data_IF_150189972893
#
_entry.id   IF_150189972893
#
_cell.length_a   1.000
_cell.length_b   1.000
_cell.length_c   1.000
_cell.angle_alpha   90.00
_cell.angle_beta   90.00
_cell.angle_gamma   90.00
#
_symmetry.space_group_name_H-M   'P 1'
#
loop_
_entity.id
_entity.type
_entity.pdbx_description
1 polymer ?
#
# COMPACT_ATOMS: atom_id res chain seq x y z
N UNK A 1 -28.10 -36.73 -11.22
CA UNK A 1 -28.12 -35.71 -12.47
C UNK A 1 -26.59 -34.84 -11.92
N UNK A 2 -25.37 -34.99 -12.16
CA UNK A 2 -24.55 -34.80 -12.06
C UNK A 2 -24.18 -33.01 -12.12
N UNK A 3 -23.48 -32.32 -11.18
CA UNK A 3 -22.97 -31.20 -11.41
C UNK A 3 -21.57 -31.09 -10.93
N UNK A 4 -20.60 -31.01 -12.06
CA UNK A 4 -19.15 -30.98 -12.18
C UNK A 4 -19.16 -29.03 -12.07
N UNK A 5 -18.94 -28.74 -11.15
CA UNK A 5 -18.40 -26.98 -11.19
C UNK A 5 -16.78 -27.22 -10.99
N UNK A 6 -16.80 -25.85 -12.12
CA UNK A 6 -15.97 -25.39 -12.64
C UNK A 6 -14.38 -24.94 -11.98
N UNK A 7 -14.04 -25.65 -11.09
CA UNK A 7 -12.37 -25.55 -10.41
C UNK A 7 -11.27 -25.89 -11.21
N UNK A 8 -11.03 -25.59 -12.34
CA UNK A 8 -10.23 -25.87 -13.39
C UNK A 8 -9.39 -24.29 -13.41
N UNK A 9 -10.56 -23.17 -14.04
CA UNK A 9 -10.12 -22.27 -14.68
C UNK A 9 -10.05 -20.88 -13.58
N UNK A 10 -9.71 -21.01 -12.10
CA UNK A 10 -9.65 -20.22 -11.10
C UNK A 10 -8.24 -20.39 -10.97
N UNK A 11 -7.75 -21.74 -10.92
CA UNK A 11 -6.19 -22.39 -10.49
C UNK A 11 -5.30 -21.59 -11.57
N UNK A 12 -5.97 -21.96 -13.28
CA UNK A 12 -4.65 -21.30 -14.28
C UNK A 12 -5.20 -19.63 -14.35
N UNK A 13 -5.77 -18.95 -13.78
CA UNK A 13 -5.76 -17.83 -14.03
C UNK A 13 -5.17 -17.25 -12.77
N UNK A 14 -4.91 -18.07 -10.97
CA UNK A 14 -4.00 -17.52 -10.52
C UNK A 14 -2.85 -17.72 -10.52
N UNK A 15 -2.14 -19.25 -11.23
CA UNK A 15 -1.14 -19.45 -11.53
C UNK A 15 -0.40 -18.01 -12.55
N UNK A 16 -1.32 -17.99 -13.84
CA UNK A 16 -0.69 -16.80 -14.73
C UNK A 16 -0.70 -15.50 -13.78
N UNK A 17 -1.26 -15.21 -13.31
CA UNK A 17 -1.22 -13.93 -12.63
C UNK A 17 0.21 -14.11 -11.45
N UNK A 18 0.04 -14.95 -11.09
CA UNK A 18 1.40 -15.38 -10.04
C UNK A 18 3.06 -14.95 -11.05
N UNK A 19 2.51 -15.77 -12.11
CA UNK A 19 4.05 -15.79 -13.44
C UNK A 19 3.91 -14.56 -13.91
N UNK A 20 3.01 -13.22 -14.00
CA UNK A 20 3.33 -12.12 -14.68
C UNK A 20 3.95 -11.32 -13.38
N UNK A 21 2.92 -11.57 -11.86
CA UNK A 21 3.95 -10.80 -11.02
C UNK A 21 5.42 -10.85 -10.86
N UNK A 22 5.86 -11.84 -11.59
CA UNK A 22 7.58 -12.50 -10.70
C UNK A 22 7.96 -11.84 -12.03
N UNK A 23 7.31 -11.77 -13.35
CA UNK A 23 8.26 -11.40 -14.07
C UNK A 23 8.29 -9.97 -14.08
N UNK A 24 7.45 -9.31 -13.71
CA UNK A 24 7.33 -7.57 -13.48
C UNK A 24 8.12 -7.49 -12.59
N UNK A 25 8.61 -8.18 -11.49
CA UNK A 25 9.52 -8.04 -10.66
C UNK A 25 10.78 -8.43 -10.78
N UNK A 26 10.65 -9.33 -11.68
CA UNK A 26 12.74 -9.34 -12.13
C UNK A 26 12.34 -7.97 -12.93
N UNK A 27 12.09 -7.99 -13.99
CA UNK A 27 12.28 -6.81 -14.93
C UNK A 27 12.44 -5.49 -13.92
N UNK A 28 12.07 -4.75 -12.74
CA UNK A 28 12.03 -3.68 -11.77
C UNK A 28 13.15 -3.92 -11.32
N UNK A 29 13.21 -5.36 -10.65
CA UNK A 29 14.63 -5.42 -9.68
C UNK A 29 15.55 -5.11 -10.64
N UNK A 30 15.87 -6.39 -11.45
CA UNK A 30 16.59 -5.89 -12.23
C UNK A 30 17.33 -4.76 -13.15
N UNK A 31 16.80 -4.04 -13.26
CA UNK A 31 16.50 -1.94 -14.04
C UNK A 31 16.75 -1.42 -12.73
N UNK A 32 16.44 -1.85 -11.69
CA UNK A 32 16.42 -1.15 -10.47
C UNK A 32 18.48 -1.29 -9.73
N UNK A 33 18.79 -2.40 -10.22
CA UNK A 33 20.60 -2.73 -10.08
C UNK A 33 20.98 -1.70 -10.85
N UNK A 34 20.42 -2.12 -12.42
CA UNK A 34 21.40 -1.56 -13.41
C UNK A 34 21.45 0.23 -13.53
N UNK A 35 20.41 0.64 -12.34
CA UNK A 35 20.32 2.14 -12.25
C UNK A 35 21.17 2.61 -10.92
N UNK A 36 21.16 1.83 -10.06
CA UNK A 36 22.21 1.98 -8.93
C UNK A 36 23.42 1.97 -9.37
N UNK A 37 24.18 1.01 -10.19
CA UNK A 37 25.38 0.38 -10.72
C UNK A 37 25.61 1.65 -11.64
N UNK A 38 24.82 1.52 -12.67
CA UNK A 38 24.56 3.38 -13.88
C UNK A 38 24.93 4.75 -12.96
N UNK A 39 24.35 4.70 -11.45
CA UNK A 39 24.06 5.87 -10.74
C UNK A 39 25.53 6.37 -10.59
N UNK A 40 26.08 4.95 -9.70
CA UNK A 40 27.55 4.98 -9.29
C UNK A 40 28.76 5.49 -10.50
N UNK A 41 28.84 4.42 -11.28
CA UNK A 41 29.01 4.74 -12.15
C UNK A 41 29.16 6.13 -13.16
N UNK A 42 28.21 6.25 -13.37
CA UNK A 42 27.62 8.05 -13.86
C UNK A 42 28.62 8.90 -13.32
N UNK A 43 28.10 8.33 -11.87
CA UNK A 43 27.96 9.54 -10.86
C UNK A 43 26.90 10.17 -11.04
N UNK A 44 25.62 9.92 -11.04
CA UNK A 44 24.53 10.91 -11.54
C UNK A 44 23.62 10.59 -10.14
N UNK A 45 23.13 11.43 -9.78
CA UNK A 45 22.41 10.84 -8.17
C UNK A 45 20.91 10.72 -8.98
N UNK A 46 20.73 11.87 -9.69
CA UNK A 46 19.01 11.31 -10.47
C UNK A 46 18.74 9.99 -11.05
N UNK A 47 19.90 9.15 -11.74
CA UNK A 47 19.72 7.87 -11.39
C UNK A 47 19.42 7.34 -10.04
N UNK A 48 20.31 7.44 -8.99
CA UNK A 48 20.30 7.13 -7.60
C UNK A 48 18.78 7.24 -7.32
N UNK A 49 18.69 8.47 -7.50
CA UNK A 49 17.11 8.17 -7.01
C UNK A 49 15.70 8.32 -7.70
N UNK A 50 15.64 8.07 -9.01
CA UNK A 50 14.73 7.07 -9.89
C UNK A 50 15.08 5.44 -9.33
N UNK A 51 16.11 5.28 -9.31
CA UNK A 51 16.82 3.68 -8.42
C UNK A 51 15.79 3.70 -7.02
N UNK A 52 15.79 4.60 -6.49
CA UNK A 52 15.26 4.87 -5.17
C UNK A 52 13.39 4.15 -5.25
N UNK A 53 13.01 5.06 -6.19
CA UNK A 53 11.47 4.81 -6.94
C UNK A 53 11.36 3.36 -6.97
N UNK A 54 12.00 2.91 -7.76
CA UNK A 54 11.83 1.51 -8.78
C UNK A 54 12.54 0.74 -7.30
N UNK A 55 13.22 0.88 -6.41
CA UNK A 55 12.91 -0.19 -5.05
C UNK A 55 11.69 -0.30 -4.46
N UNK A 56 10.79 0.86 -4.65
CA UNK A 56 9.71 1.04 -3.84
C UNK A 56 8.44 -0.40 -4.51
N UNK A 57 8.99 0.17 -6.08
CA UNK A 57 8.12 -0.87 -6.70
C UNK A 57 8.82 -2.22 -6.97
N UNK A 58 9.51 -2.43 -6.57
CA UNK A 58 10.39 -4.03 -7.03
C UNK A 58 9.80 -4.22 -5.26
N UNK A 59 9.61 -3.78 -4.29
CA UNK A 59 9.40 -4.55 -3.00
C UNK A 59 7.58 -4.16 -3.21
N UNK A 60 7.12 -3.30 -3.63
CA UNK A 60 5.42 -3.86 -3.49
C UNK A 60 5.22 -4.97 -4.41
N UNK A 61 5.83 -5.03 -5.38
CA UNK A 61 5.49 -6.46 -6.58
C UNK A 61 6.40 -7.67 -5.80
N UNK A 62 7.00 -8.06 -5.26
CA UNK A 62 7.70 -8.70 -4.24
C UNK A 62 6.57 -9.07 -3.23
N UNK A 63 5.41 -7.96 -2.61
CA UNK A 63 4.92 -8.26 -1.64
C UNK A 63 3.59 -8.72 -2.03
N UNK A 64 3.25 -8.61 -2.99
CA UNK A 64 2.00 -8.74 -4.05
C UNK A 64 2.18 -10.36 -4.12
N UNK A 65 3.44 -10.82 -5.04
CA UNK A 65 4.07 -12.10 -4.64
C UNK A 65 4.09 -13.07 -3.73
N UNK A 66 4.85 -12.61 -2.61
CA UNK A 66 4.91 -13.07 -1.44
C UNK A 66 3.32 -13.48 -0.32
N UNK A 67 2.19 -12.03 -0.49
CA UNK A 67 1.19 -12.69 -0.26
C UNK A 67 0.20 -13.58 -1.39
N UNK A 68 0.56 -13.84 -2.31
CA UNK A 68 -0.21 -14.72 -3.69
C UNK A 68 0.53 -16.46 -2.81
N UNK A 69 1.72 -16.28 -2.75
CA UNK A 69 2.71 -17.56 -1.80
C UNK A 69 1.62 -17.95 -0.51
N UNK A 70 1.96 -16.90 0.31
CA UNK A 70 1.29 -16.93 1.51
C UNK A 70 -0.24 -17.54 1.54
N UNK A 71 -1.15 -16.98 0.76
CA UNK A 71 -2.11 -17.19 0.68
C UNK A 71 -2.63 -18.85 0.69
N UNK A 72 -1.50 -19.50 0.23
CA UNK A 72 -1.59 -20.87 0.32
C UNK A 72 -0.91 -21.50 1.04
N UNK A 73 -0.89 -20.94 2.61
CA UNK A 73 -0.43 -21.38 3.62
C UNK A 73 -1.03 -21.28 4.55
N UNK A 74 -2.09 -22.31 5.12
CA UNK A 74 -3.11 -22.11 6.26
C UNK A 74 -2.60 -21.86 7.77
N UNK A 75 -3.44 -21.21 8.05
CA UNK A 75 -2.74 -20.33 8.87
C UNK A 75 -2.40 -21.62 10.76
N UNK A 76 -2.04 -21.16 11.16
CA UNK A 76 -1.08 -22.24 12.47
C UNK A 76 -1.49 -21.74 13.85
N UNK A 77 -1.59 -22.32 14.69
CA UNK A 77 -2.40 -22.80 16.56
C UNK A 77 -1.38 -21.08 16.67
N UNK A 78 -0.12 -21.00 16.33
CA UNK A 78 0.79 -19.88 16.85
C UNK A 78 0.41 -18.37 16.05
N UNK A 79 0.04 -18.65 14.97
CA UNK A 79 0.03 -17.40 13.50
C UNK A 79 -1.61 -17.77 13.64
N UNK A 80 -2.55 -17.35 13.91
CA UNK A 80 -3.86 -17.17 13.91
C UNK A 80 -4.56 -16.72 13.03
N UNK A 81 -3.85 -15.69 12.08
CA UNK A 81 -3.93 -14.84 11.31
C UNK A 81 -3.19 -15.29 10.19
N UNK A 82 -2.40 -16.38 10.29
CA UNK A 82 -1.03 -16.15 9.13
C UNK A 82 -0.03 -15.21 9.66
N UNK A 83 0.59 -14.75 8.17
CA UNK A 83 1.71 -14.33 7.95
C UNK A 83 1.21 -12.85 7.48
N UNK A 84 0.51 -12.43 7.41
CA UNK A 84 -0.73 -11.39 6.59
C UNK A 84 0.06 -10.32 7.05
N UNK A 85 0.55 -10.03 8.52
CA UNK A 85 0.99 -8.95 8.93
C UNK A 85 2.78 -8.77 8.33
N UNK A 86 3.26 -9.86 8.00
CA UNK A 86 4.30 -9.65 7.61
C UNK A 86 4.80 -8.68 6.57
N UNK A 87 3.81 -8.80 5.65
CA UNK A 87 3.77 -7.54 4.25
C UNK A 87 3.68 -6.04 4.98
N UNK A 88 3.18 -6.01 6.00
CA UNK A 88 2.70 -4.84 6.36
C UNK A 88 4.40 -4.00 7.01
N UNK A 89 5.30 -4.97 7.94
CA UNK A 89 6.33 -4.86 8.25
C UNK A 89 7.57 -4.58 7.36
N UNK A 90 7.62 -5.08 6.50
CA UNK A 90 7.96 -4.96 4.71
C UNK A 90 8.19 -3.99 4.35
N UNK A 91 6.48 -3.69 4.20
CA UNK A 91 6.53 -1.91 3.46
C UNK A 91 7.31 -0.96 4.53
N UNK A 92 6.48 -1.01 6.19
CA UNK A 92 7.18 -0.24 6.79
C UNK A 92 8.94 -0.11 7.24
N UNK A 93 9.52 -1.16 7.28
CA UNK A 93 10.83 -1.04 6.60
C UNK A 93 11.39 -0.67 4.95
N UNK A 94 10.96 -1.05 4.35
CA UNK A 94 11.00 -0.16 2.70
C UNK A 94 10.54 1.29 2.93
N UNK A 95 9.55 1.47 3.69
CA UNK A 95 9.37 3.14 3.09
C UNK A 95 10.46 3.94 4.77
N UNK A 96 11.08 3.46 5.54
CA UNK A 96 12.19 3.62 6.23
C UNK A 96 13.09 3.68 5.08
N UNK A 97 13.95 2.96 4.61
CA UNK A 97 14.28 2.76 3.51
C UNK A 97 14.65 4.06 2.57
N UNK A 98 13.62 4.24 2.23
CA UNK A 98 13.67 5.34 1.24
C UNK A 98 13.56 6.45 1.75
N UNK A 99 13.01 6.93 2.62
CA UNK A 99 13.30 8.30 3.33
C UNK A 99 14.84 8.62 3.80
N UNK A 100 15.59 7.12 4.24
CA UNK A 100 17.07 7.27 4.25
C UNK A 100 17.74 7.74 2.99
N UNK A 101 17.63 6.90 1.97
CA UNK A 101 18.00 6.93 0.41
C UNK A 101 17.96 8.29 -0.03
N UNK A 102 16.71 8.96 0.41
CA UNK A 102 16.16 10.54 -0.46
C UNK A 102 16.87 11.07 0.46
N UNK A 103 17.17 11.34 1.63
CA UNK A 103 17.86 12.35 2.37
C UNK A 103 19.46 11.84 1.97
N UNK A 104 19.79 10.86 2.00
CA UNK A 104 21.65 10.68 1.58
C UNK A 104 21.47 11.71 0.21
N UNK A 105 20.87 11.64 -0.74
CA UNK A 105 20.83 11.82 -2.26
C UNK A 105 20.64 13.37 -2.20
N UNK A 106 19.15 13.91 -1.38
CA UNK A 106 19.32 15.43 -1.31
C UNK A 106 20.63 16.11 -0.88
N UNK A 107 21.26 15.43 0.47
CA UNK A 107 22.55 15.58 1.37
C UNK A 107 23.50 16.03 0.31
N UNK A 108 23.62 15.15 -0.43
CA UNK A 108 24.64 15.16 -1.76
C UNK A 108 24.71 15.81 -2.52
N UNK A 109 23.34 15.83 -3.17
CA UNK A 109 23.16 17.02 -4.20
C UNK A 109 23.54 18.61 -4.08
N UNK A 110 22.86 18.87 -2.22
CA UNK A 110 23.49 19.76 -1.79
C UNK A 110 24.96 20.15 -2.17
N UNK A 111 25.46 19.32 -1.57
CA UNK A 111 27.02 19.15 -1.62
C UNK A 111 27.42 19.43 -3.08
N UNK A 112 26.95 19.18 -3.66
CA UNK A 112 27.66 19.14 -5.28
C UNK A 112 27.39 20.78 -5.68
N UNK A 113 26.51 21.26 -5.27
CA UNK A 113 26.54 22.82 -5.51
C UNK A 113 27.25 23.84 -5.15
N UNK A 114 28.03 23.07 -4.36
CA UNK A 114 29.44 23.79 -3.28
C UNK A 114 30.92 23.04 -4.44
N UNK A 115 30.48 21.56 -4.50
CA UNK A 115 31.74 20.92 -5.11
C UNK A 115 31.44 20.02 -6.10
N UNK A 116 30.96 21.18 -6.96
CA UNK A 116 30.69 20.27 -8.66
C UNK A 116 31.77 19.04 -8.98
N UNK A 117 30.81 17.91 -9.35
CA UNK A 117 31.76 16.48 -9.29
C UNK A 117 31.48 16.23 -10.88
N UNK A 118 32.36 15.93 -11.73
CA UNK A 118 31.54 15.32 -13.19
C UNK A 118 30.76 14.41 -12.98
N UNK A 119 29.68 14.53 -14.37
CA UNK A 119 28.98 13.49 -14.16
C UNK A 119 28.99 12.87 -15.93
N UNK A 120 29.21 11.56 -15.96
CA UNK A 120 28.97 11.18 -17.01
C UNK A 120 27.80 11.02 -17.92
N UNK A 121 26.99 11.97 -18.72
CA UNK A 121 26.09 12.30 -19.26
C UNK A 121 25.60 11.13 -20.14
N UNK A 122 26.48 10.58 -21.10
CA UNK A 122 26.36 9.42 -21.82
C UNK A 122 26.23 8.43 -20.96
N UNK A 123 26.79 7.80 -20.85
CA UNK A 123 26.28 6.45 -19.44
C UNK A 123 25.07 7.07 -18.40
N UNK A 124 24.72 8.07 -18.35
CA UNK A 124 23.33 8.38 -17.67
C UNK A 124 22.25 8.40 -18.65
N UNK A 125 22.31 8.76 -19.74
CA UNK A 125 21.41 8.81 -20.62
C UNK A 125 20.77 7.65 -21.14
N UNK A 126 21.42 6.46 -21.40
CA UNK A 126 21.61 5.18 -22.25
C UNK A 126 20.83 4.71 -21.01
N UNK A 127 21.64 4.28 -20.00
CA UNK A 127 20.72 3.99 -18.65
C UNK A 127 19.52 4.72 -18.13
N UNK A 128 19.22 6.04 -18.51
CA UNK A 128 18.02 6.17 -17.90
C UNK A 128 16.90 6.00 -19.44
N UNK A 129 17.16 5.96 -20.17
CA UNK A 129 16.46 5.49 -21.79
C UNK A 129 16.21 4.16 -21.42
N UNK A 130 17.35 3.13 -21.05
CA UNK A 130 16.79 1.39 -21.18
C UNK A 130 16.04 1.16 -19.72
N UNK A 131 16.06 2.45 -19.11
CA UNK A 131 15.14 2.28 -17.52
C UNK A 131 13.81 2.72 -17.84
N UNK A 132 13.66 3.84 -18.65
CA UNK A 132 12.20 4.04 -19.32
C UNK A 132 11.61 3.08 -19.97
N UNK A 133 12.35 2.39 -20.96
CA UNK A 133 11.76 1.14 -21.89
C UNK A 133 11.20 0.13 -20.79
N UNK A 134 12.44 0.04 -19.62
CA UNK A 134 11.61 -1.33 -19.19
C UNK A 134 10.54 -1.11 -17.88
N UNK A 135 10.38 0.21 -17.92
CA UNK A 135 9.21 0.58 -17.03
C UNK A 135 7.79 0.57 -17.85
N UNK A 136 7.89 1.10 -19.38
CA UNK A 136 6.75 0.78 -19.85
C UNK A 136 6.80 -1.01 -20.63
N UNK A 137 7.64 -1.60 -20.47
CA UNK A 137 8.00 -2.86 -20.66
C UNK A 137 7.08 -3.71 -19.51
N UNK A 138 7.49 -3.69 -18.62
CA UNK A 138 6.93 -4.21 -17.00
C UNK A 138 5.43 -3.39 -17.09
N UNK A 139 5.08 -2.62 -17.15
CA UNK A 139 3.60 -2.02 -17.48
C UNK A 139 2.49 -2.74 -18.28
N UNK A 140 3.46 -3.05 -19.71
CA UNK A 140 2.78 -3.39 -20.57
C UNK A 140 2.48 -5.10 -19.93
N UNK A 141 3.38 -6.05 -19.39
CA UNK A 141 3.20 -7.22 -19.25
C UNK A 141 2.22 -7.11 -18.01
N UNK A 142 1.66 -6.36 -16.96
CA UNK A 142 0.64 -6.05 -15.98
C UNK A 142 -0.44 -6.02 -17.04
N UNK A 143 -0.56 -5.33 -17.92
CA UNK A 143 -1.82 -4.51 -18.34
C UNK A 143 -2.44 -5.83 -19.56
N UNK A 144 -1.55 -6.90 -20.22
CA UNK A 144 -2.00 -7.32 -21.09
C UNK A 144 -2.84 -8.70 -20.88
N UNK A 145 -3.21 -9.07 -19.35
CA UNK A 145 -4.35 -9.84 -19.39
C UNK A 145 -5.02 -9.47 -18.02
N UNK A 146 -5.10 -7.91 -17.83
CA UNK A 146 -6.43 -7.59 -16.92
C UNK A 146 -7.61 -7.37 -17.66
N UNK A 147 -8.80 -8.09 -17.59
CA UNK A 147 -10.00 -8.07 -18.38
C UNK A 147 -11.02 -6.73 -17.58
N UNK A 148 -10.26 -6.31 -16.44
CA UNK A 148 -11.18 -5.26 -15.47
C UNK A 148 -10.89 -3.76 -16.31
N UNK A 149 -11.57 -2.96 -17.05
CA UNK A 149 -11.99 -1.86 -17.49
C UNK A 149 -12.14 -0.89 -16.80
N UNK A 150 -11.30 -0.08 -16.03
CA UNK A 150 -11.63 1.01 -16.15
C UNK A 150 -11.04 2.02 -14.80
N UNK A 151 -11.11 1.06 -13.56
CA UNK A 151 -10.60 1.56 -12.58
C UNK A 151 -8.74 1.29 -12.07
N UNK A 152 -8.55 0.34 -12.36
CA UNK A 152 -7.25 -0.38 -12.40
C UNK A 152 -6.72 0.35 -13.59
N UNK A 153 -7.03 0.60 -14.67
CA UNK A 153 -6.41 1.28 -15.46
C UNK A 153 -5.62 2.71 -15.27
N UNK A 154 -6.82 3.39 -14.45
CA UNK A 154 -6.57 4.90 -14.07
C UNK A 154 -5.41 4.57 -12.74
N UNK A 155 -5.68 4.00 -11.93
CA UNK A 155 -4.27 3.86 -10.66
C UNK A 155 -3.41 3.26 -11.21
N UNK A 156 -3.51 2.54 -12.29
CA UNK A 156 -1.84 2.16 -12.67
C UNK A 156 -1.45 2.98 -13.48
N UNK A 157 -2.01 3.72 -14.67
CA UNK A 157 -1.36 5.18 -15.47
C UNK A 157 -1.17 6.35 -14.28
N UNK A 158 -1.55 6.61 -12.81
CA UNK A 158 -1.05 7.37 -11.61
C UNK A 158 0.69 6.39 -11.06
N UNK A 159 0.29 5.68 -11.66
CA UNK A 159 1.58 4.70 -10.97
C UNK A 159 2.93 4.88 -11.83
N UNK A 160 2.41 4.54 -13.03
CA UNK A 160 3.50 4.75 -14.10
C UNK A 160 4.26 6.55 -14.48
N UNK A 161 2.79 7.38 -14.12
CA UNK A 161 3.44 8.55 -14.28
C UNK A 161 4.67 8.97 -13.19
N UNK A 162 4.44 8.58 -12.05
CA UNK A 162 5.74 8.54 -11.18
C UNK A 162 7.09 7.64 -11.85
N UNK A 163 7.03 6.46 -11.98
CA UNK A 163 8.03 6.10 -12.68
C UNK A 163 8.86 6.69 -13.71
N UNK A 164 8.46 7.83 -14.99
CA UNK A 164 8.27 8.42 -15.97
C UNK A 164 9.07 9.58 -15.68
N UNK A 165 8.63 10.14 -14.00
CA UNK A 165 9.05 11.41 -14.11
C UNK A 165 10.25 11.31 -13.36
N UNK A 166 10.96 10.21 -12.56
CA UNK A 166 11.79 9.83 -12.68
C UNK A 166 13.11 9.95 -13.96
N UNK A 167 13.13 8.86 -14.70
CA UNK A 167 13.71 8.42 -15.82
C UNK A 167 13.47 9.58 -16.91
N UNK A 168 12.72 10.59 -17.00
CA UNK A 168 12.42 11.60 -17.94
C UNK A 168 12.95 12.92 -16.98
N UNK A 169 13.16 13.15 -16.28
CA UNK A 169 14.04 13.92 -15.18
C UNK A 169 15.55 13.60 -15.30
N UNK A 170 15.85 12.07 -15.70
CA UNK A 170 17.60 11.74 -15.77
C UNK A 170 17.71 11.95 -17.13
N UNK A 171 16.75 11.78 -17.97
CA UNK A 171 17.17 12.11 -19.71
C UNK A 171 17.30 13.43 -19.63
N UNK A 172 16.48 14.69 -19.01
CA UNK A 172 16.76 16.16 -19.26
C UNK A 172 17.84 16.37 -18.92
N UNK A 173 18.55 16.01 -17.67
CA UNK A 173 19.58 16.62 -17.08
C UNK A 173 20.61 16.19 -17.97
N UNK A 174 20.61 14.70 -18.27
CA UNK A 174 21.59 13.65 -19.61
C UNK A 174 21.91 14.89 -20.90
N UNK A 175 20.75 15.18 -21.34
CA UNK A 175 20.78 15.81 -22.59
C UNK A 175 21.45 17.49 -22.08
N UNK A 176 20.89 18.28 -21.04
CA UNK A 176 22.32 19.57 -20.69
C UNK A 176 22.83 18.80 -20.46
N UNK A 177 23.44 18.02 -19.86
CA UNK A 177 25.04 17.77 -19.04
C UNK A 177 26.00 17.53 -20.32
N UNK A 178 25.04 16.54 -21.49
CA UNK A 178 25.84 16.08 -22.98
C UNK A 178 26.26 17.62 -24.21
N UNK A 179 25.25 18.73 -23.87
CA UNK A 179 25.17 19.30 -24.52
C UNK A 179 26.07 21.20 -24.06
N UNK A 180 25.96 21.05 -22.62
CA UNK A 180 26.44 22.24 -22.32
C UNK A 180 27.83 21.79 -21.27
N UNK A 181 27.80 20.92 -20.77
CA UNK A 181 28.50 20.66 -19.88
C UNK A 181 28.25 20.68 -18.24
N UNK A 182 26.95 21.49 -18.12
CA UNK A 182 26.24 21.85 -17.08
C UNK A 182 26.05 20.99 -16.22
N UNK A 183 26.97 20.61 -14.94
CA UNK A 183 26.60 19.39 -14.09
C UNK A 183 25.91 19.92 -13.73
N UNK A 184 25.65 20.99 -12.85
CA UNK A 184 24.38 21.51 -11.97
C UNK A 184 22.86 21.01 -11.92
N UNK A 185 22.94 20.51 -13.28
CA UNK A 185 21.44 19.75 -13.94
C UNK A 185 20.99 18.73 -13.13
N UNK A 186 22.36 17.80 -12.66
CA UNK A 186 22.02 16.31 -12.22
C UNK A 186 21.34 16.62 -10.61
N UNK A 187 22.06 17.62 -10.01
CA UNK A 187 21.64 17.78 -8.80
C UNK A 187 20.59 18.55 -8.33
N UNK A 188 19.67 19.47 -9.14
CA UNK A 188 18.57 20.13 -9.42
C UNK A 188 17.35 19.38 -9.82
N UNK A 189 18.09 18.03 -10.60
CA UNK A 189 16.74 16.92 -10.87
C UNK A 189 16.35 16.15 -9.91
N UNK A 190 17.77 15.87 -9.48
CA UNK A 190 18.05 14.73 -8.43
C UNK A 190 16.71 14.96 -6.89
N UNK A 191 16.67 16.54 -6.33
CA UNK A 191 16.60 17.08 -5.75
C UNK A 191 14.65 17.18 -6.30
N UNK A 192 14.92 17.76 -7.59
CA UNK A 192 12.86 17.67 -7.57
C UNK A 192 12.48 15.69 -7.29
N UNK A 193 13.20 15.05 -8.57
CA UNK A 193 12.47 13.63 -7.95
C UNK A 193 12.53 13.40 -6.87
N UNK A 194 13.50 13.45 -5.78
CA UNK A 194 13.49 13.09 -4.61
C UNK A 194 12.43 13.25 -3.20
N UNK A 195 12.10 14.96 -3.66
CA UNK A 195 10.92 15.39 -3.49
C UNK A 195 9.72 14.53 -3.59
N UNK A 196 9.31 13.47 -4.66
CA UNK A 196 8.24 13.26 -5.43
C UNK A 196 8.41 11.74 -4.44
N UNK A 197 10.00 11.03 -4.39
CA UNK A 197 9.84 9.98 -3.68
C UNK A 197 9.57 10.11 -2.35
N UNK A 198 10.30 11.09 -1.63
CA UNK A 198 9.72 11.19 -0.40
C UNK A 198 8.48 11.64 0.32
N UNK A 199 7.38 12.29 -0.42
CA UNK A 199 6.23 12.19 -0.58
C UNK A 199 5.58 10.96 -0.62
N UNK A 200 5.90 9.78 -1.60
CA UNK A 200 5.83 8.67 -1.31
C UNK A 200 5.62 7.95 -0.40
N UNK A 201 7.07 7.98 -0.24
CA UNK A 201 7.63 6.75 1.13
C UNK A 201 7.25 7.72 2.45
N UNK A 202 6.31 8.88 2.45
CA UNK A 202 6.05 8.94 3.89
C UNK A 202 5.11 9.29 4.09
N UNK A 203 3.75 8.74 2.91
CA UNK A 203 2.46 8.13 2.87
C UNK A 203 2.49 6.94 3.48
N UNK A 204 3.60 5.93 2.50
CA UNK A 204 3.73 4.61 3.02
C UNK A 204 3.70 4.23 4.04
N UNK A 205 4.51 4.77 4.85
CA UNK A 205 5.92 5.15 6.41
C UNK A 205 4.01 5.21 7.12
N UNK A 206 3.67 6.28 7.28
CA UNK A 206 2.22 6.35 7.64
C UNK A 206 1.01 5.57 7.78
N UNK A 207 0.98 4.99 7.03
CA UNK A 207 0.03 3.97 6.30
C UNK A 207 0.47 2.30 7.02
N UNK A 208 1.92 2.44 7.01
CA UNK A 208 2.39 0.92 7.58
C UNK A 208 2.26 1.13 8.91
N UNK A 209 2.51 2.12 9.76
CA UNK A 209 2.29 2.98 11.08
C UNK A 209 1.20 2.52 11.45
N UNK A 210 0.38 2.89 10.98
CA UNK A 210 -1.19 2.81 11.64
C UNK A 210 -1.83 1.49 11.56
N UNK A 211 -1.43 0.59 10.73
CA UNK A 211 -1.85 -0.55 10.63
C UNK A 211 -0.67 -1.39 11.89
N UNK A 212 0.41 -0.95 12.00
CA UNK A 212 1.07 -1.91 12.89
C UNK A 212 1.09 -1.26 14.30
N UNK A 213 0.09 -0.27 14.14
CA UNK A 213 -0.66 0.57 15.41
C UNK A 213 -2.26 -0.05 15.95
N UNK A 214 -2.86 -0.97 15.04
CA UNK A 214 -4.00 -1.33 15.30
C UNK A 214 -5.03 -0.12 14.76
N UNK A 215 -4.48 0.69 14.02
CA UNK A 215 -5.38 1.84 13.47
C UNK A 215 -6.37 1.34 12.51
N UNK A 216 -7.55 2.29 13.08
CA UNK A 216 -8.52 1.56 11.58
C UNK A 216 -8.23 2.60 10.50
N UNK A 217 -8.66 1.51 9.60
CA UNK A 217 -8.47 2.07 8.20
C UNK A 217 -9.28 3.39 7.41
N UNK A 218 -8.47 4.44 7.06
CA UNK A 218 -8.08 6.24 6.34
C UNK A 218 -9.92 5.64 6.05
N UNK A 219 -10.71 4.89 5.09
CA UNK A 219 -11.36 5.28 4.66
C UNK A 219 -12.95 4.80 5.36
N UNK A 220 -12.50 4.40 6.37
CA UNK A 220 -13.72 3.90 7.24
C UNK A 220 -13.92 4.86 8.77
N UNK A 221 -15.35 5.77 8.05
CA UNK A 221 -16.06 6.72 9.67
C UNK A 221 -16.98 5.36 10.37
N UNK A 222 -16.17 4.82 11.46
CA UNK A 222 -16.76 4.50 12.50
C UNK A 222 -18.11 5.05 13.30
N UNK A 223 -18.02 6.32 13.18
CA UNK A 223 -19.53 7.31 13.98
C UNK A 223 -20.54 6.90 12.49
N UNK A 224 -19.66 6.79 11.45
CA UNK A 224 -21.15 6.72 10.27
C UNK A 224 -21.24 5.28 10.61
N UNK A 225 -20.51 4.39 10.22
CA UNK A 225 -20.71 2.80 10.49
C UNK A 225 -22.10 2.65 11.85
N UNK A 226 -21.96 3.30 12.39
CA UNK A 226 -21.99 3.04 13.91
C UNK A 226 -24.19 3.31 13.37
N UNK A 227 -24.28 5.12 12.97
CA UNK A 227 -25.38 5.06 12.79
C UNK A 227 -26.15 4.48 11.42
N UNK A 228 -25.27 4.05 11.04
CA UNK A 228 -25.42 3.78 9.72
C UNK A 228 -26.53 2.09 9.70
N UNK A 229 -25.70 1.17 10.47
CA UNK A 229 -26.07 -0.10 10.97
C UNK A 229 -27.31 -0.25 12.14
N UNK A 230 -27.41 0.75 12.76
CA UNK A 230 -28.41 0.97 13.94
C UNK A 230 -29.77 1.74 13.29
N UNK A 231 -29.77 2.12 11.83
CA UNK A 231 -30.76 2.75 10.86
C UNK A 231 -31.17 1.45 9.72
N UNK A 232 -30.27 0.58 9.47
CA UNK A 232 -30.75 -0.18 8.79
C UNK A 232 -31.29 -1.58 9.18
N UNK A 233 -30.97 -2.07 10.62
CA UNK A 233 -31.47 -3.11 11.38
C UNK A 233 -32.26 -2.24 12.98
N UNK A 234 -33.49 -2.59 12.37
CA UNK A 234 -34.70 -2.23 13.50
C UNK A 234 -34.33 -2.91 14.90
N UNK A 235 -33.63 -3.63 14.96
CA UNK A 235 -33.29 -4.70 16.43
C UNK A 235 -32.23 -3.88 16.88
N UNK A 236 -31.09 -3.25 16.07
CA UNK A 236 -29.85 -2.66 16.88
C UNK A 236 -30.53 -1.21 17.12
N UNK A 237 -30.49 -1.17 19.02
CA UNK A 237 -30.24 0.04 19.18
C UNK A 237 -29.22 0.89 19.34
N UNK A 238 -28.31 0.32 19.57
CA UNK A 238 -27.04 0.88 19.91
C UNK A 238 -25.12 0.05 19.49
N UNK A 239 -24.73 0.94 19.05
CA UNK A 239 -23.33 0.16 18.52
C UNK A 239 -22.26 0.87 18.85
N UNK A 240 -21.69 0.36 20.17
CA UNK A 240 -20.07 0.32 20.69
C UNK A 240 -19.07 -0.34 20.90
N UNK A 241 -18.00 -0.05 21.80
CA UNK A 241 -16.72 -0.09 21.61
C UNK A 241 -16.24 -1.29 20.56
N UNK A 242 -16.73 -0.59 19.28
CA UNK A 242 -16.17 -1.03 18.35
C UNK A 242 -14.62 -0.27 17.79
N UNK A 243 -13.88 -1.54 17.54
CA UNK A 243 -12.92 -1.47 17.28
C UNK A 243 -12.31 -2.37 15.61
N UNK A 244 -11.59 -1.43 14.63
CA UNK A 244 -11.48 -1.94 13.28
C UNK A 244 -9.64 -1.96 13.55
N UNK A 245 -9.59 -2.71 12.83
CA UNK A 245 -7.91 -2.53 12.33
C UNK A 245 -7.58 -3.50 11.22
N UNK A 246 -6.46 -3.28 10.42
CA UNK A 246 -6.35 -3.96 9.33
C UNK A 246 -5.02 -5.10 9.54
N UNK A 247 -5.11 -6.32 8.86
CA UNK A 247 -4.52 -7.36 9.02
C UNK A 247 -4.14 -7.92 7.52
N UNK A 248 -3.00 -7.18 7.17
CA UNK A 248 -3.02 -6.87 5.91
C UNK A 248 -3.85 -6.59 4.94
N UNK A 249 -4.11 -6.96 3.63
CA UNK A 249 -5.18 -6.42 3.21
C UNK A 249 -6.28 -6.23 3.85
N UNK A 250 -6.76 -6.99 4.48
CA UNK A 250 -8.47 -7.82 5.10
C UNK A 250 -8.57 -6.78 6.41
N UNK A 251 -9.47 -5.89 6.68
CA UNK A 251 -10.25 -5.46 7.72
C UNK A 251 -10.85 -6.43 8.89
N UNK A 252 -10.29 -6.33 9.72
CA UNK A 252 -11.05 -7.31 11.13
C UNK A 252 -12.01 -5.98 11.97
N UNK A 253 -12.78 -6.56 12.55
CA UNK A 253 -13.54 -5.75 13.51
C UNK A 253 -14.27 -6.76 14.32
N UNK A 254 -14.23 -5.36 15.74
CA UNK A 254 -14.79 -6.30 16.82
C UNK A 254 -16.23 -4.86 17.30
N UNK A 255 -17.03 -5.70 17.41
CA UNK A 255 -18.41 -4.60 17.78
C UNK A 255 -18.96 -4.66 18.89
N UNK A 256 -19.69 -4.39 19.66
CA UNK A 256 -20.90 -4.54 20.30
C UNK A 256 -22.14 -3.64 20.11
N UNK A 257 -23.04 -4.47 19.89
CA UNK A 257 -24.48 -4.07 19.80
C UNK A 257 -25.67 -4.28 20.35
N UNK A 258 -26.05 -3.51 20.99
CA UNK A 258 -26.73 -3.81 22.21
C UNK A 258 -28.70 -3.76 20.83
N UNK A 259 -28.72 -4.94 21.62
CA UNK A 259 -30.11 -5.09 20.65
C UNK A 259 -31.42 -5.37 21.07
N UNK A 260 -32.57 -5.13 20.70
CA UNK A 260 -33.71 -5.77 21.52
C UNK A 260 -33.83 -7.67 21.25
N UNK A 261 -34.20 -8.14 21.89
CA UNK A 261 -33.92 -9.47 22.61
C UNK A 261 -34.45 -10.03 21.39
N UNK A 262 -34.09 -10.84 20.43
CA UNK A 262 -34.71 -11.12 18.73
C UNK A 262 -35.64 -12.52 18.98
N UNK A 263 -36.41 -13.12 18.37
CA UNK A 263 -36.75 -14.33 18.44
C UNK A 263 -35.59 -15.60 18.06
N UNK A 264 -34.90 -14.96 16.95
CA UNK A 264 -33.95 -15.81 16.38
C UNK A 264 -32.82 -14.92 16.52
N UNK A 265 -32.06 -15.36 17.36
CA UNK A 265 -30.37 -14.30 17.98
C UNK A 265 -29.50 -15.03 16.44
N UNK A 266 -29.83 -16.17 15.71
CA UNK A 266 -28.30 -16.65 14.76
C UNK A 266 -29.04 -15.81 13.14
N UNK A 267 -30.21 -15.42 13.23
CA UNK A 267 -30.86 -14.57 12.07
C UNK A 267 -30.21 -13.01 12.04
N UNK A 268 -30.63 -12.76 12.95
CA UNK A 268 -29.87 -11.37 13.42
C UNK A 268 -28.43 -11.24 13.52
N UNK A 269 -27.45 -11.95 13.71
CA UNK A 269 -26.06 -12.10 13.53
C UNK A 269 -25.66 -12.56 12.58
N UNK A 270 -26.43 -12.91 11.39
CA UNK A 270 -25.69 -13.01 10.26
C UNK A 270 -26.68 -11.74 9.21
N UNK A 271 -27.45 -10.97 9.89
CA UNK A 271 -27.89 -9.65 8.84
C UNK A 271 -26.74 -8.83 9.38
N UNK A 272 -26.38 -8.68 10.58
CA UNK A 272 -25.56 -7.65 10.88
C UNK A 272 -24.17 -7.94 10.23
N UNK A 273 -23.95 -9.87 10.01
CA UNK A 273 -22.60 -9.50 9.47
C UNK A 273 -22.78 -9.53 7.53
N UNK A 274 -23.75 -9.30 7.15
CA UNK A 274 -24.10 -9.42 6.02
C UNK A 274 -23.89 -8.06 5.56
N UNK A 275 -25.13 -7.19 6.40
CA UNK A 275 -24.70 -5.67 5.91
C UNK A 275 -23.27 -5.19 6.20
N UNK A 276 -22.14 -5.66 6.97
CA UNK A 276 -20.81 -5.15 7.06
C UNK A 276 -20.32 -5.54 5.94
N UNK A 277 -20.37 -7.18 5.53
CA UNK A 277 -19.64 -7.36 4.12
C UNK A 277 -19.93 -6.90 2.73
N UNK A 278 -21.48 -6.44 2.89
CA UNK A 278 -21.69 -5.49 1.53
C UNK A 278 -21.47 -4.31 1.57
N UNK A 279 -21.63 -3.99 2.38
CA UNK A 279 -22.03 -2.20 2.42
C UNK A 279 -20.27 -1.57 2.72
N UNK A 280 -19.33 -2.41 3.68
CA UNK A 280 -17.87 -1.79 4.06
C UNK A 280 -16.63 -2.71 4.04
N UNK A 281 -17.52 -4.03 3.10
CA UNK A 281 -16.34 -4.75 3.15
C UNK A 281 -15.69 -5.58 3.56
N UNK A 282 -16.62 -5.60 5.09
CA UNK A 282 -15.71 -6.34 6.16
C UNK A 282 -16.08 -7.95 6.54
N UNK A 283 -15.32 -8.93 6.15
CA UNK A 283 -15.40 -9.98 6.04
C UNK A 283 -15.30 -10.66 7.25
N UNK A 284 -14.55 -10.36 8.20
CA UNK A 284 -14.28 -10.99 9.51
C UNK A 284 -14.77 -9.94 10.69
N UNK A 285 -15.79 -10.36 11.07
CA UNK A 285 -16.62 -9.16 12.68
C UNK A 285 -16.74 -9.90 13.26
N UNK A 286 -16.19 -9.88 14.91
CA UNK A 286 -16.65 -10.48 16.05
C UNK A 286 -17.65 -9.49 16.65
N UNK A 287 -19.36 -9.96 16.73
CA UNK A 287 -20.10 -8.84 17.45
C UNK A 287 -20.97 -9.81 18.52
N UNK A 288 -20.63 -9.09 19.28
CA UNK A 288 -21.08 -9.16 20.99
C UNK A 288 -22.34 -8.92 21.13
N UNK A 289 -23.23 -9.51 21.37
CA UNK A 289 -24.85 -9.12 21.38
C UNK A 289 -25.09 -8.68 22.82
N UNK A 290 -25.35 -7.74 23.05
CA UNK A 290 -25.97 -7.21 24.36
C UNK A 290 -27.11 -7.09 24.51
N UNK A 291 -28.37 -7.24 25.33
CA UNK A 291 -29.67 -7.14 25.81
C UNK A 291 -29.73 -6.22 26.59
N UNK A 292 -28.98 -5.60 27.59
CA UNK A 292 -29.24 -4.49 28.22
C UNK A 292 -28.42 -4.00 28.25
N UNK A 293 -28.24 -2.67 28.82
CA UNK A 293 -27.53 -1.02 28.62
C UNK A 293 -25.98 -1.51 29.46
N UNK A 294 -25.29 -1.15 28.58
CA UNK A 294 -23.75 -1.54 28.98
C UNK A 294 -23.37 -0.78 30.16
N UNK A 295 -23.03 -0.86 31.31
CA UNK A 295 -22.74 -0.15 32.67
C UNK A 295 -21.67 -0.42 33.54
N UNK A 296 -20.88 -1.09 32.38
CA UNK A 296 -19.47 -1.52 32.95
C UNK A 296 -18.34 -0.77 32.81
N UNK A 297 -17.03 -0.50 33.03
CA UNK A 297 -16.10 -0.06 32.84
C UNK A 297 -15.23 0.07 31.25
N UNK A 298 -15.70 -1.30 30.77
CA UNK A 298 -15.34 -1.26 29.10
C UNK A 298 -16.09 -0.59 28.28
N UNK A 299 -17.75 -0.26 28.36
CA UNK A 299 -18.30 0.66 27.69
C UNK A 299 -17.94 2.15 27.77
N UNK A 300 -16.87 2.45 28.83
CA UNK A 300 -16.35 3.91 28.04
C UNK A 300 -15.16 4.00 27.78
N UNK A 301 -14.16 2.34 27.72
CA UNK A 301 -12.96 3.00 26.99
C UNK A 301 -12.93 3.89 25.77
N UNK A 302 -13.56 4.00 24.62
CA UNK A 302 -13.83 4.88 23.79
C UNK A 302 -14.61 6.15 24.28
N UNK A 303 -15.29 6.67 24.94
CA UNK A 303 -15.61 7.34 25.36
C UNK A 303 -14.60 8.57 26.34
N UNK A 304 -14.59 9.83 25.68
CA UNK A 304 -13.75 10.85 26.20
C UNK A 304 -14.70 11.45 27.40
N UNK A 305 -14.09 10.93 28.52
CA UNK A 305 -14.90 11.80 29.54
C UNK A 305 -15.61 13.30 29.49
N UNK A 306 -16.50 13.14 29.37
CA UNK A 306 -17.55 14.32 29.34
C UNK A 306 -17.13 15.52 30.42
N UNK A 307 -16.95 16.28 30.01
CA UNK A 307 -16.50 17.14 31.53
C UNK A 307 -17.60 17.59 32.58
N UNK A 308 -17.08 17.59 33.51
CA UNK A 308 -18.04 18.25 34.95
C UNK A 308 -19.39 17.75 34.95
N UNK A 309 -19.83 16.52 35.60
CA UNK A 309 -20.96 16.47 36.54
C UNK A 309 -20.80 17.39 37.40
N UNK A 310 -21.40 18.65 37.56
CA UNK A 310 -21.59 19.46 38.62
C UNK A 310 -22.35 18.87 39.44
N UNK A 311 -22.08 18.93 40.37
CA UNK A 311 -22.87 17.87 41.33
C UNK A 311 -23.75 19.58 42.63
N UNK A 312 -24.31 19.35 42.48
CA UNK A 312 -25.57 20.44 43.02
C UNK A 312 -26.00 19.98 44.27
#
# INVERSE_FOLDING_TARGET
MAHSHSHADSHLLKDNNARRLLFAFIVTAGFMLLEVVGGILSGSLALLADAGHMLTDAAALLFALLAVQFSRRPPTVRHTFGWLRLTTLAAFVNAIALVVITLLIVWEAIERFYTPRPVAGNLMMVIAVAGLLANLFAFWILHRGSDEKNLNVRAAALHVMGDLLGSVGAIVAALIIIWTGWTPADPILSILVSVLVLRSAWRLLKDSVNELLEGAPVSLDINALQRHLSREIPEVRNVHHVHVWMVGEKPVMTLHAQVIPPHDHDALLERIQDFLMHEYHIAHATIQMEYQVCHGPDCHLNQTPSGHVHHH
#
